data_IF_805072015451
#
_entry.id   IF_805072015451
#
_cell.length_a   1.000
_cell.length_b   1.000
_cell.length_c   1.000
_cell.angle_alpha   90.00
_cell.angle_beta   90.00
_cell.angle_gamma   90.00
#
_symmetry.space_group_name_H-M   'P 1'
#
loop_
_entity.id
_entity.type
_entity.pdbx_description
1 polymer ?
#
# COMPACT_ATOMS: atom_id res chain seq x y z
N UNK A 1 -9.73 20.40 -6.48
CA UNK A 1 -8.47 19.75 -5.91
C UNK A 1 -7.41 20.55 -6.17
N UNK A 2 -7.35 21.76 -6.61
CA UNK A 2 -6.70 22.42 -7.95
C UNK A 2 -5.55 23.32 -6.91
N UNK A 3 -5.16 23.55 -6.15
CA UNK A 3 -4.56 24.03 -4.99
C UNK A 3 -3.51 23.96 -4.44
N UNK A 4 -3.42 22.56 -4.32
CA UNK A 4 -2.33 22.18 -2.98
C UNK A 4 -1.41 21.81 -3.59
N UNK A 5 0.45 22.27 -3.01
CA UNK A 5 1.28 22.06 -3.70
C UNK A 5 2.30 20.83 -2.53
N UNK A 6 2.92 19.71 -3.05
CA UNK A 6 3.49 19.33 -2.66
C UNK A 6 4.36 19.21 -1.07
N UNK A 7 5.08 20.54 -2.13
CA UNK A 7 5.67 21.40 -0.80
C UNK A 7 5.36 21.38 0.05
N UNK A 8 3.88 21.68 0.64
CA UNK A 8 3.32 21.97 1.61
C UNK A 8 3.38 20.90 2.32
N UNK A 9 3.75 19.97 2.14
CA UNK A 9 3.84 18.27 2.70
C UNK A 9 5.47 18.01 3.19
N UNK A 10 5.49 17.26 4.17
CA UNK A 10 7.18 16.50 4.34
C UNK A 10 7.50 15.45 3.91
N UNK A 11 7.53 15.79 2.52
CA UNK A 11 7.40 14.39 1.48
C UNK A 11 8.35 13.17 2.35
N UNK A 12 9.54 13.36 2.80
CA UNK A 12 10.62 12.45 3.55
C UNK A 12 9.65 11.67 4.57
N UNK A 13 8.72 11.89 5.24
CA UNK A 13 7.85 11.33 6.53
C UNK A 13 6.47 10.09 5.54
N UNK A 14 6.19 10.95 4.56
CA UNK A 14 5.25 10.22 3.72
C UNK A 14 5.83 8.98 3.00
N UNK A 15 7.50 9.24 2.51
CA UNK A 15 8.04 8.28 1.47
C UNK A 15 8.48 7.27 2.63
N UNK A 16 8.67 7.57 4.17
CA UNK A 16 8.98 6.24 5.18
C UNK A 16 7.83 5.97 5.47
N UNK A 17 6.72 6.04 5.84
CA UNK A 17 5.21 5.66 5.90
C UNK A 17 4.39 4.89 5.05
N UNK A 18 4.98 5.22 3.75
CA UNK A 18 4.19 4.25 2.66
C UNK A 18 4.64 2.98 1.93
N UNK A 19 6.10 2.95 2.91
CA UNK A 19 6.48 1.45 1.85
C UNK A 19 5.69 0.26 2.01
N UNK A 20 5.70 -0.13 1.10
CA UNK A 20 4.80 -1.50 0.49
C UNK A 20 3.27 -1.10 0.33
N UNK A 21 3.02 0.48 0.36
CA UNK A 21 1.77 0.82 -0.22
C UNK A 21 2.17 0.86 -2.24
N UNK A 22 1.02 0.51 -2.76
CA UNK A 22 0.72 0.68 -4.17
C UNK A 22 0.59 2.41 -4.54
N UNK A 23 0.59 2.40 -5.65
CA UNK A 23 0.04 4.10 -6.10
C UNK A 23 -1.28 4.16 -5.86
N UNK A 24 -1.83 2.96 -5.85
CA UNK A 24 -3.66 3.36 -6.00
C UNK A 24 -3.74 3.06 -4.29
N UNK A 25 -3.32 2.69 -3.19
CA UNK A 25 -3.44 2.63 -2.32
C UNK A 25 -3.19 4.05 -1.57
N UNK A 26 -1.72 4.54 -1.78
CA UNK A 26 -1.49 5.96 -1.79
C UNK A 26 -2.01 6.89 -2.24
N UNK A 27 -2.94 6.95 -3.02
CA UNK A 27 -3.72 7.75 -3.62
C UNK A 27 -5.11 7.77 -2.65
N UNK A 28 -5.42 6.28 -1.78
CA UNK A 28 -7.13 6.10 -1.24
C UNK A 28 -6.42 6.65 0.44
N UNK A 29 -4.88 6.50 0.86
CA UNK A 29 -4.96 7.67 1.52
C UNK A 29 -4.60 9.38 2.01
N UNK A 30 -4.71 9.62 0.77
CA UNK A 30 -4.59 11.15 0.43
C UNK A 30 -5.83 11.43 0.63
N UNK A 31 -6.78 10.22 -0.37
CA UNK A 31 -8.36 11.39 -0.07
C UNK A 31 -9.04 10.97 1.35
N UNK A 32 -8.85 9.76 1.89
CA UNK A 32 -9.12 9.77 3.19
C UNK A 32 -8.73 10.90 4.24
N UNK A 33 -7.03 11.22 3.82
CA UNK A 33 -6.90 12.56 4.80
C UNK A 33 -7.74 13.98 4.95
N UNK A 34 -8.19 14.39 2.95
CA UNK A 34 -8.83 15.28 2.71
C UNK A 34 -10.61 15.41 3.47
N UNK A 35 -10.74 13.57 3.49
CA UNK A 35 -12.42 13.59 4.19
C UNK A 35 -12.21 14.32 5.75
N UNK A 36 -11.18 13.60 6.42
CA UNK A 36 -10.79 13.65 7.59
C UNK A 36 -10.47 15.69 7.77
N UNK A 37 -9.85 16.29 7.32
CA UNK A 37 -9.79 17.32 7.31
C UNK A 37 -10.72 18.12 7.07
N UNK A 38 -11.25 18.01 5.96
CA UNK A 38 -12.62 18.11 5.91
C UNK A 38 -13.95 18.34 6.90
N UNK A 39 -14.14 17.64 7.63
CA UNK A 39 -14.78 16.95 8.76
C UNK A 39 -14.67 17.98 9.81
N UNK A 40 -13.13 18.42 10.07
CA UNK A 40 -12.50 19.37 11.01
C UNK A 40 -12.67 20.61 10.51
N UNK A 41 -13.10 21.40 9.30
CA UNK A 41 -13.35 22.19 8.40
C UNK A 41 -11.67 23.12 8.03
N UNK A 42 -11.03 22.08 8.13
CA UNK A 42 -9.30 22.50 8.18
C UNK A 42 -8.52 21.92 6.73
N UNK A 43 -7.78 22.34 6.42
CA UNK A 43 -6.86 22.17 5.10
C UNK A 43 -5.83 20.82 5.56
N UNK A 44 -5.80 19.55 5.03
CA UNK A 44 -5.13 18.30 5.52
C UNK A 44 -3.51 18.94 5.25
N UNK A 45 -2.87 17.83 6.76
CA UNK A 45 -1.44 18.45 6.63
C UNK A 45 -0.59 16.93 6.52
N UNK A 46 0.39 16.25 6.48
CA UNK A 46 0.97 15.64 6.78
C UNK A 46 0.74 14.30 7.40
N UNK A 47 -0.18 15.04 8.88
CA UNK A 47 -0.09 14.02 9.93
C UNK A 47 -1.63 13.65 9.16
N UNK A 48 -2.38 14.27 8.54
CA UNK A 48 -3.90 13.23 8.00
C UNK A 48 -3.09 12.32 7.23
N UNK A 49 -2.63 12.32 6.24
CA UNK A 49 -1.79 11.18 5.01
C UNK A 49 -1.40 9.81 6.34
N UNK A 50 -0.51 10.46 7.13
CA UNK A 50 0.27 9.47 7.73
C UNK A 50 -0.76 8.27 8.74
N UNK A 51 -1.79 9.34 9.14
CA UNK A 51 -2.72 8.30 9.84
C UNK A 51 -3.76 8.04 9.34
N UNK A 52 -4.11 8.27 7.71
CA UNK A 52 -4.50 7.11 6.93
C UNK A 52 -4.00 6.16 6.48
N UNK A 53 -2.69 6.54 6.45
CA UNK A 53 -1.89 5.15 6.21
C UNK A 53 -1.44 4.43 7.07
N UNK A 54 -1.40 4.69 8.55
CA UNK A 54 -1.21 3.67 9.34
C UNK A 54 -3.07 3.12 9.53
N UNK A 55 -4.05 3.27 9.09
CA UNK A 55 -5.38 2.61 9.32
C UNK A 55 -5.37 1.99 7.93
N UNK A 56 -4.15 1.62 7.36
CA UNK A 56 -4.19 0.96 6.33
C UNK A 56 -3.60 0.03 6.04
N UNK A 57 -4.06 -1.30 6.00
CA UNK A 57 -2.86 -2.36 5.98
C UNK A 57 -2.71 -2.39 4.35
N UNK A 58 -1.70 -1.90 4.10
CA UNK A 58 -1.06 -2.55 2.85
C UNK A 58 -1.02 -3.66 1.92
N UNK A 59 -1.63 -3.86 1.10
CA UNK A 59 -1.62 -4.91 0.32
C UNK A 59 -0.32 -5.87 -0.17
N UNK A 60 0.98 -5.17 -0.22
CA UNK A 60 1.81 -6.05 -0.64
C UNK A 60 2.18 -7.11 0.89
N UNK A 61 2.05 -6.57 2.34
CA UNK A 61 2.01 -7.34 2.99
C UNK A 61 1.04 -8.18 3.92
N UNK A 62 -0.73 -8.53 2.95
CA UNK A 62 -1.39 -9.20 2.76
C UNK A 62 -1.33 -10.21 1.91
N UNK A 63 -1.03 -9.74 0.76
CA UNK A 63 -0.98 -10.35 -0.20
C UNK A 63 1.02 -10.70 -1.34
N UNK A 64 1.67 -10.85 -0.03
CA UNK A 64 2.89 -11.00 -0.37
C UNK A 64 3.63 -11.98 -1.39
N UNK A 65 3.04 -13.50 -1.03
CA UNK A 65 3.35 -14.46 -1.98
C UNK A 65 2.62 -14.44 -3.37
N UNK A 66 1.49 -13.93 -3.19
CA UNK A 66 0.90 -13.66 -4.64
C UNK A 66 1.20 -12.92 -5.27
N UNK A 67 1.52 -11.88 -5.06
CA UNK A 67 2.45 -10.84 -5.51
C UNK A 67 3.89 -11.26 -6.05
N UNK A 68 4.55 -11.99 -5.20
CA UNK A 68 5.96 -12.35 -5.93
C UNK A 68 5.45 -13.41 -7.11
N UNK A 69 4.20 -14.17 -7.47
CA UNK A 69 3.98 -15.04 -8.01
C UNK A 69 3.84 -14.49 -9.24
N UNK A 70 2.65 -13.55 -9.01
CA UNK A 70 2.48 -12.59 -10.39
C UNK A 70 3.49 -11.82 -10.52
N UNK A 71 4.37 -11.54 -10.29
CA UNK A 71 6.02 -10.31 -10.20
C UNK A 71 6.36 -11.50 -11.27
N UNK A 72 6.63 -12.66 -10.47
CA UNK A 72 7.70 -14.19 -11.74
C UNK A 72 6.92 -14.38 -12.86
N UNK A 73 5.55 -13.99 -13.00
CA UNK A 73 4.72 -14.32 -14.01
C UNK A 73 4.72 -13.62 -14.76
N UNK A 74 4.66 -12.21 -14.38
CA UNK A 74 5.28 -10.91 -15.79
C UNK A 74 6.53 -10.82 -16.17
N UNK A 75 7.67 -11.38 -15.14
CA UNK A 75 8.96 -11.00 -15.93
C UNK A 75 9.06 -11.47 -17.14
N UNK A 76 8.48 -12.29 -17.85
CA UNK A 76 8.30 -12.91 -19.07
C UNK A 76 7.28 -12.47 -20.08
N UNK A 77 6.38 -12.00 -19.82
CA UNK A 77 4.91 -11.88 -19.98
C UNK A 77 5.05 -10.23 -20.09
N UNK A 78 5.50 -9.16 -20.06
CA UNK A 78 4.92 -8.51 -19.71
C UNK A 78 6.05 -7.01 -20.09
N UNK A 79 6.01 -5.81 -20.25
CA UNK A 79 6.65 -4.19 -20.33
C UNK A 79 6.81 -4.21 -18.95
N UNK A 80 7.66 -3.82 -18.03
CA UNK A 80 8.12 -2.81 -16.84
C UNK A 80 7.98 -1.52 -16.99
N UNK A 81 7.22 -0.77 -15.93
CA UNK A 81 6.89 0.47 -16.10
C UNK A 81 7.98 1.40 -15.34
N UNK A 82 8.94 0.75 -14.84
CA UNK A 82 9.98 1.11 -14.63
C UNK A 82 11.24 0.06 -14.24
N UNK A 83 12.48 0.52 -14.34
CA UNK A 83 13.89 0.01 -14.49
C UNK A 83 14.25 -0.49 -13.06
N UNK A 84 13.48 0.02 -12.12
CA UNK A 84 13.72 -0.04 -10.66
C UNK A 84 13.41 -1.75 -10.23
N UNK A 85 14.10 -2.58 -9.87
CA UNK A 85 13.83 -4.15 -9.26
C UNK A 85 12.97 -4.05 -7.59
N UNK A 86 11.91 -4.93 -7.77
CA UNK A 86 11.32 -4.38 -6.08
C UNK A 86 12.30 -6.22 -5.33
N UNK A 87 12.76 -5.44 -4.41
CA UNK A 87 13.68 -6.35 -3.65
C UNK A 87 13.15 -7.34 -2.89
N UNK A 88 11.29 -7.17 -2.81
CA UNK A 88 10.48 -7.91 -1.60
C UNK A 88 10.75 -7.19 -0.77
N UNK A 89 11.21 -5.90 -0.26
CA UNK A 89 11.54 -4.98 0.59
C UNK A 89 11.42 -5.64 2.18
N UNK A 90 11.83 -6.78 2.37
CA UNK A 90 12.48 -7.29 3.49
C UNK A 90 11.19 -7.51 4.60
N UNK A 91 10.00 -7.35 3.56
CA UNK A 91 8.24 -7.53 4.29
C UNK A 91 8.11 -8.95 5.19
N UNK A 92 8.62 -9.28 5.99
CA UNK A 92 8.42 -10.50 6.72
C UNK A 92 7.18 -10.74 6.78
N UNK A 93 6.47 -11.64 5.86
CA UNK A 93 5.06 -11.73 6.18
C UNK A 93 4.64 -11.59 7.82
N UNK A 94 3.87 -10.81 8.40
CA UNK A 94 3.24 -10.69 9.80
C UNK A 94 2.57 -11.51 10.26
N UNK A 95 2.81 -12.48 10.87
CA UNK A 95 1.65 -13.76 11.13
C UNK A 95 0.33 -13.03 11.97
N UNK A 96 0.28 -12.31 12.52
CA UNK A 96 -0.91 -11.73 13.01
C UNK A 96 -1.15 -10.66 11.91
N UNK A 97 -0.96 -10.55 11.19
CA UNK A 97 -1.65 -9.56 10.25
C UNK A 97 -3.34 -9.96 9.95
N UNK A 98 -4.33 -9.07 9.69
CA UNK A 98 -5.48 -9.67 9.18
C UNK A 98 -6.05 -10.47 8.35
N UNK A 99 -6.31 -11.53 8.37
CA UNK A 99 -6.62 -12.33 7.31
C UNK A 99 -8.02 -12.67 6.90
N UNK A 100 -9.17 -12.23 5.70
CA UNK A 100 -10.27 -12.35 5.64
C UNK A 100 -10.82 -13.54 5.63
N UNK A 101 -11.94 -13.59 6.23
CA UNK A 101 -12.98 -14.87 6.26
C UNK A 101 -12.87 -15.73 4.57
N UNK A 102 -13.07 -15.45 3.45
CA UNK A 102 -12.76 -15.19 2.01
C UNK A 102 -11.51 -15.87 1.59
N UNK A 103 -10.13 -15.14 2.14
CA UNK A 103 -8.94 -15.61 2.04
C UNK A 103 -8.51 -17.32 2.40
N UNK A 104 -9.54 -18.15 3.52
CA UNK A 104 -9.28 -19.14 3.91
C UNK A 104 -9.67 -20.11 2.94
N UNK A 105 -10.58 -19.86 1.96
CA UNK A 105 -11.26 -20.70 0.74
C UNK A 105 -10.49 -20.02 -0.25
N UNK A 106 -9.50 -19.33 -0.36
CA UNK A 106 -9.20 -18.68 -2.05
C UNK A 106 -8.22 -19.68 -2.24
N UNK A 107 -8.88 -19.69 -3.41
CA UNK A 107 -8.32 -21.08 -4.73
C UNK A 107 -6.72 -20.46 -5.16
N UNK A 108 -6.44 -19.65 -4.87
CA UNK A 108 -5.28 -18.75 -5.08
C UNK A 108 -4.06 -18.93 -3.89
N UNK A 109 -4.58 -19.44 -3.06
CA UNK A 109 -3.64 -19.32 -1.88
C UNK A 109 -3.27 -21.10 -2.08
N UNK A 110 -1.61 -21.02 -1.78
CA UNK A 110 -1.19 -22.66 -2.42
C UNK A 110 -1.18 -22.99 -0.76
N UNK A 111 -2.19 -24.33 -0.68
CA UNK A 111 -1.84 -24.51 0.74
C UNK A 111 -0.93 -25.65 0.66
N UNK A 112 -0.08 -25.04 1.39
CA UNK A 112 1.64 -26.48 2.16
C UNK A 112 0.55 -27.10 2.63
N UNK A 113 1.24 -28.29 1.62
CA UNK A 113 1.26 -29.30 1.58
C UNK A 113 2.09 -30.23 2.83
N UNK A 114 1.03 -30.90 4.14
CA UNK A 114 1.91 -31.33 5.02
C UNK A 114 2.70 -32.37 4.36
#
# INVERSE_FOLDING_TARGET
MKKRKPSDFVLSELVENSKGFSGAEIQEAVKEALFMAFDEHREPDTNDIIVALENTYPLARVMGEQLDDLRKWAKGRTVPASKEKFDGMGLKQDPDRPVLKREYNNAFIKKKRK
#
